data_IF_752166182107
#
_entry.id   IF_752166182107
#
_cell.length_a   1.000
_cell.length_b   1.000
_cell.length_c   1.000
_cell.angle_alpha   90.00
_cell.angle_beta   90.00
_cell.angle_gamma   90.00
#
_symmetry.space_group_name_H-M   'P 1'
#
loop_
_entity.id
_entity.type
_entity.pdbx_description
1 polymer ?
#
# COMPACT_ATOMS: atom_id res chain seq x y z
N UNK A 1 26.30 -3.36 14.52
CA UNK A 1 25.62 -2.22 14.10
C UNK A 1 25.81 -2.77 12.28
N UNK A 2 24.49 -3.29 11.81
CA UNK A 2 24.33 -3.66 10.64
C UNK A 2 24.19 -2.63 9.71
N UNK A 3 24.53 -2.20 8.73
CA UNK A 3 25.12 -0.84 7.91
C UNK A 3 24.33 -1.15 6.36
N UNK A 4 23.11 -2.31 6.27
CA UNK A 4 22.84 -2.84 4.97
C UNK A 4 21.38 -1.51 4.63
N UNK A 5 21.30 -1.39 3.42
CA UNK A 5 20.04 -0.28 3.38
C UNK A 5 19.19 -1.20 2.34
N UNK A 6 17.98 -1.87 2.85
CA UNK A 6 17.02 -2.55 1.50
C UNK A 6 16.61 -1.89 0.68
N UNK A 7 16.72 -2.19 -0.28
CA UNK A 7 15.74 -1.95 -1.80
C UNK A 7 15.35 -2.36 -2.31
N UNK A 8 13.98 -2.44 -2.71
CA UNK A 8 12.77 -2.75 -3.60
C UNK A 8 12.61 -2.34 -4.94
N UNK A 9 12.82 -3.17 -6.06
CA UNK A 9 12.02 -2.28 -7.35
C UNK A 9 11.06 -3.45 -7.88
N UNK A 10 10.06 -3.09 -8.23
CA UNK A 10 8.99 -3.61 -8.63
C UNK A 10 9.08 -4.01 -10.49
N UNK A 11 9.52 -5.35 -10.60
CA UNK A 11 9.49 -5.66 -11.69
C UNK A 11 8.47 -5.86 -12.74
N UNK A 12 7.01 -5.99 -12.30
CA UNK A 12 5.94 -5.96 -13.27
C UNK A 12 4.86 -5.25 -12.48
N UNK A 13 3.58 -4.77 -13.23
CA UNK A 13 3.11 -3.43 -12.99
C UNK A 13 1.74 -4.32 -11.28
N UNK A 14 1.86 -5.40 -11.74
CA UNK A 14 1.08 -6.57 -10.43
C UNK A 14 2.52 -5.90 -9.08
N UNK A 15 3.10 -6.36 -9.04
CA UNK A 15 4.12 -5.56 -8.19
C UNK A 15 4.45 -4.40 -7.64
N UNK A 16 4.29 -3.75 -8.92
CA UNK A 16 4.09 -2.07 -8.52
C UNK A 16 2.79 -1.54 -7.81
N UNK A 17 1.63 -2.81 -8.00
CA UNK A 17 0.39 -2.25 -7.26
C UNK A 17 0.15 -2.37 -6.17
N UNK A 18 1.39 -3.87 -5.55
CA UNK A 18 1.31 -4.86 -4.20
C UNK A 18 1.35 -3.54 -3.48
N UNK A 19 3.33 -3.40 -4.29
CA UNK A 19 4.15 -2.61 -2.77
C UNK A 19 2.92 -1.24 -2.50
N UNK A 20 2.86 -0.01 -4.04
CA UNK A 20 2.11 0.53 -3.83
C UNK A 20 1.16 0.60 -2.33
N UNK A 21 -0.17 -0.04 -2.79
CA UNK A 21 -0.97 -0.36 -1.81
C UNK A 21 -0.40 -0.69 -0.30
N UNK A 22 0.83 -1.85 0.10
CA UNK A 22 1.09 -2.34 0.92
C UNK A 22 1.72 -0.72 1.75
N UNK A 23 2.39 -0.23 1.22
CA UNK A 23 2.87 1.34 1.74
C UNK A 23 1.57 1.86 2.22
N UNK A 24 0.62 2.17 1.16
CA UNK A 24 -0.34 3.34 1.61
C UNK A 24 -1.42 2.59 2.87
N UNK A 25 -1.44 1.47 2.96
CA UNK A 25 -1.92 0.97 4.00
C UNK A 25 -1.22 0.65 5.48
N UNK A 26 0.12 0.82 5.60
CA UNK A 26 0.86 0.84 6.38
C UNK A 26 0.53 2.58 7.11
N UNK A 27 1.08 3.50 6.13
CA UNK A 27 0.72 5.09 6.49
C UNK A 27 -0.72 5.00 6.86
N UNK A 28 -1.65 4.39 6.87
CA UNK A 28 -3.21 4.72 7.76
C UNK A 28 -2.95 4.28 9.37
N UNK A 29 -1.93 3.59 9.61
CA UNK A 29 -1.66 3.39 10.95
C UNK A 29 -0.66 4.50 11.50
N UNK A 30 0.26 4.89 10.90
CA UNK A 30 1.45 5.46 11.48
C UNK A 30 1.26 7.20 12.73
N UNK A 31 0.34 7.56 12.18
CA UNK A 31 0.00 8.80 12.40
C UNK A 31 -0.95 8.92 13.67
N UNK A 32 -1.60 7.39 14.14
CA UNK A 32 -2.82 6.87 15.10
C UNK A 32 -2.41 7.36 17.05
N UNK A 33 -2.85 7.15 17.42
CA UNK A 33 -4.27 8.55 17.43
C UNK A 33 -4.32 9.68 16.83
N UNK A 34 -5.56 9.73 15.94
CA UNK A 34 -5.40 11.01 14.64
C UNK A 34 -6.08 12.23 16.42
N UNK A 35 -4.72 13.33 16.39
CA UNK A 35 -4.78 14.10 17.69
C UNK A 35 -5.10 15.84 16.90
N UNK A 36 -4.51 15.95 15.19
CA UNK A 36 -4.50 17.39 15.00
C UNK A 36 -5.21 17.06 13.51
N UNK A 37 -4.94 18.45 12.77
CA UNK A 37 -5.20 18.31 11.70
C UNK A 37 -4.61 17.76 10.71
N UNK A 38 -3.64 17.87 10.56
CA UNK A 38 -2.35 17.16 9.69
C UNK A 38 -2.27 15.79 10.06
N UNK A 39 -2.39 15.26 10.73
CA UNK A 39 -2.92 13.82 10.85
C UNK A 39 -4.16 12.99 10.80
N UNK A 40 -4.86 14.21 10.55
CA UNK A 40 -6.40 13.82 9.40
C UNK A 40 -6.45 13.98 8.04
N UNK A 41 -5.25 14.70 7.98
CA UNK A 41 -5.20 15.29 6.09
C UNK A 41 -4.32 14.27 5.49
N UNK A 42 -3.14 13.97 6.59
CA UNK A 42 -2.36 12.33 5.65
C UNK A 42 -3.02 11.27 6.08
N UNK A 43 -4.17 11.09 7.11
CA UNK A 43 -4.94 10.02 7.04
C UNK A 43 -5.89 9.80 5.50
N UNK A 44 -6.73 10.66 5.54
CA UNK A 44 -7.80 11.01 4.35
C UNK A 44 -6.87 11.15 3.06
N UNK A 45 -5.41 11.35 2.89
CA UNK A 45 -5.10 11.32 1.72
C UNK A 45 -4.47 10.06 1.18
N UNK A 46 -4.14 9.25 2.19
CA UNK A 46 -3.70 8.14 2.04
C UNK A 46 -4.91 7.27 1.72
N UNK A 47 -5.73 7.53 2.13
CA UNK A 47 -7.90 6.54 2.24
C UNK A 47 -8.42 6.91 0.60
N UNK A 48 -7.73 8.34 0.14
CA UNK A 48 -8.24 8.57 -1.48
C UNK A 48 -7.26 7.89 -2.19
N UNK A 49 -5.93 7.97 -2.12
CA UNK A 49 -4.92 7.26 -3.07
C UNK A 49 -5.35 5.67 -2.91
N UNK A 50 -5.58 5.41 -2.03
CA UNK A 50 -6.23 3.83 -1.92
C UNK A 50 -7.80 4.02 -2.96
N UNK A 51 -8.04 4.28 -2.67
CA UNK A 51 -10.02 4.44 -3.59
C UNK A 51 -9.03 4.86 -5.39
N UNK A 52 -8.23 5.36 -5.10
CA UNK A 52 -7.58 5.67 -6.69
C UNK A 52 -6.88 4.36 -6.99
N UNK A 53 -6.49 3.36 -6.34
CA UNK A 53 -5.99 2.63 -6.99
C UNK A 53 -6.41 1.63 -7.38
N UNK A 54 -7.79 1.47 -6.24
CA UNK A 54 -8.76 0.04 -6.45
C UNK A 54 -9.89 0.62 -7.84
N UNK A 55 -9.99 1.43 -8.01
CA UNK A 55 -10.74 2.07 -9.51
C UNK A 55 -10.27 2.23 -10.58
N UNK A 56 -8.95 1.41 -10.79
CA UNK A 56 -7.92 1.60 -11.91
C UNK A 56 -7.81 0.09 -12.39
N UNK A 57 -8.26 -0.96 -11.05
CA UNK A 57 -8.58 -2.48 -11.82
C UNK A 57 -8.82 -3.26 -10.67
N UNK A 58 -9.53 -4.56 -11.23
CA UNK A 58 -9.36 -5.49 -10.04
C UNK A 58 -7.98 -6.21 -9.17
N UNK A 59 -7.97 -6.05 -8.28
CA UNK A 59 -6.77 -6.00 -7.09
C UNK A 59 -7.42 -7.15 -6.54
N UNK A 60 -8.51 -7.53 -6.20
CA UNK A 60 -9.60 -8.48 -5.53
C UNK A 60 -8.87 -10.20 -6.65
N UNK A 61 -9.72 -9.65 -7.75
CA UNK A 61 -9.34 -10.95 -8.79
C UNK A 61 -7.67 -11.61 -8.94
N UNK A 62 -6.95 -10.27 -8.91
CA UNK A 62 -5.67 -10.86 -9.27
C UNK A 62 -4.57 -10.96 -7.87
N UNK A 63 -4.86 -10.48 -6.87
CA UNK A 63 -4.56 -11.31 -5.36
C UNK A 63 -5.08 -12.57 -5.15
N UNK A 64 -6.57 -12.79 -5.15
CA UNK A 64 -6.76 -14.80 -4.98
C UNK A 64 -6.35 -15.59 -6.28
N UNK A 65 -5.88 -15.12 -7.53
CA UNK A 65 -5.08 -16.39 -8.36
C UNK A 65 -3.42 -16.33 -7.73
N UNK A 66 -2.97 -14.92 -7.18
CA UNK A 66 -1.81 -15.25 -6.47
C UNK A 66 -1.98 -16.02 -5.55
N UNK A 67 -2.52 -15.96 -4.36
CA UNK A 67 -2.94 -16.71 -3.67
C UNK A 67 -3.33 -18.46 -4.02
N UNK A 68 -3.66 -18.88 -5.16
CA UNK A 68 -3.94 -19.88 -5.55
C UNK A 68 -2.04 -20.70 -6.08
N UNK A 69 -1.29 -19.42 -6.29
CA UNK A 69 -0.42 -19.77 -7.55
C UNK A 69 0.94 -20.08 -6.15
N UNK A 70 0.68 -19.50 -4.65
CA UNK A 70 1.72 -20.00 -3.90
C UNK A 70 1.41 -20.92 -3.39
N UNK A 71 -0.14 -21.75 -3.48
CA UNK A 71 -0.41 -22.85 -2.66
C UNK A 71 0.22 -23.90 -3.56
#
# INVERSE_FOLDING_TARGET
MQTQVLFEHPLNEKMRTWLRIEFLIQQLTVNLPIADHAGALHFFRNVSELLDVFERGEVRTELLKELDRQQ
#
